data_IF_452202395305
#
_entry.id   IF_452202395305
#
_cell.length_a   1.000
_cell.length_b   1.000
_cell.length_c   1.000
_cell.angle_alpha   90.00
_cell.angle_beta   90.00
_cell.angle_gamma   90.00
#
_symmetry.space_group_name_H-M   'P 1'
#
loop_
_entity.id
_entity.type
_entity.pdbx_description
1 polymer ?
#
# COMPACT_ATOMS: atom_id res chain seq x y z
N UNK A 1 -29.39 10.59 24.99
CA UNK A 1 -29.14 9.85 23.77
C UNK A 1 -29.70 9.53 22.57
N UNK A 2 -29.59 10.14 21.71
CA UNK A 2 -30.76 9.88 20.43
C UNK A 2 -29.36 10.19 19.42
N UNK A 3 -28.51 8.94 19.04
CA UNK A 3 -27.84 9.04 17.77
C UNK A 3 -28.50 7.74 16.86
N UNK A 4 -29.29 7.68 16.32
CA UNK A 4 -29.83 7.19 15.31
C UNK A 4 -28.67 6.81 14.58
N UNK A 5 -27.93 5.66 14.68
CA UNK A 5 -27.27 5.52 13.18
C UNK A 5 -28.09 5.03 12.47
N UNK A 6 -27.54 6.03 11.41
CA UNK A 6 -28.35 6.09 10.16
C UNK A 6 -27.70 4.44 9.46
N UNK A 7 -28.71 3.34 9.72
CA UNK A 7 -28.45 2.50 9.05
C UNK A 7 -28.63 2.38 7.35
N UNK A 8 -27.46 2.24 6.48
CA UNK A 8 -28.24 2.37 4.81
C UNK A 8 -29.72 1.42 4.42
N UNK A 9 -30.05 1.90 3.68
CA UNK A 9 -31.54 1.25 3.02
C UNK A 9 -30.80 -0.19 3.14
N UNK A 10 -32.01 -1.23 3.26
CA UNK A 10 -31.96 -2.88 3.54
C UNK A 10 -31.47 -3.25 2.07
N UNK A 11 -32.08 -2.61 0.93
CA UNK A 11 -31.60 -2.83 -0.06
C UNK A 11 -30.15 -2.08 -1.01
N UNK A 12 -29.21 -1.90 -0.45
CA UNK A 12 -27.94 -1.05 -0.79
C UNK A 12 -26.90 -1.67 -0.98
N UNK A 13 -26.84 -2.29 -2.32
CA UNK A 13 -25.81 -2.96 -3.06
C UNK A 13 -24.27 -2.03 -2.94
N UNK A 14 -23.61 -2.12 -2.01
CA UNK A 14 -22.13 -1.38 -1.72
C UNK A 14 -21.37 -1.34 -3.03
N UNK A 15 -21.69 -2.99 -3.52
CA UNK A 15 -20.46 -2.75 -4.67
C UNK A 15 -21.10 -2.84 -5.68
N UNK A 16 -22.23 -2.34 -6.18
CA UNK A 16 -22.32 -1.68 -6.88
C UNK A 16 -22.55 0.15 -6.90
N UNK A 17 -22.20 0.45 -6.18
CA UNK A 17 -22.24 1.63 -5.55
C UNK A 17 -20.01 1.94 -5.76
N UNK A 18 -19.91 0.86 -5.37
CA UNK A 18 -18.09 1.08 -5.33
C UNK A 18 -18.03 1.16 -6.86
N UNK A 19 -18.33 0.30 -7.95
CA UNK A 19 -18.44 0.33 -9.51
C UNK A 19 -18.67 2.05 -10.18
N UNK A 20 -19.90 2.55 -9.47
CA UNK A 20 -20.08 3.18 -10.29
C UNK A 20 -19.36 4.88 -9.47
N UNK A 21 -18.68 4.45 -7.97
CA UNK A 21 -18.15 5.84 -7.64
C UNK A 21 -16.29 5.36 -8.35
N UNK A 22 -15.83 4.55 -8.70
CA UNK A 22 -14.78 4.09 -9.34
C UNK A 22 -14.52 4.86 -10.88
N UNK A 23 -16.06 4.08 -11.62
CA UNK A 23 -16.13 5.20 -12.68
C UNK A 23 -15.98 6.71 -12.49
N UNK A 24 -15.77 7.19 -11.54
CA UNK A 24 -16.04 8.74 -12.25
C UNK A 24 -14.53 9.07 -12.45
N UNK A 25 -14.90 9.63 -13.52
CA UNK A 25 -13.11 10.54 -14.17
C UNK A 25 -12.79 11.45 -13.16
N UNK A 26 -11.33 11.63 -12.94
CA UNK A 26 -10.14 12.77 -12.26
C UNK A 26 -10.84 14.07 -12.23
N UNK A 27 -11.40 14.36 -13.55
CA UNK A 27 -11.23 16.11 -14.22
C UNK A 27 -12.83 15.84 -13.43
N UNK A 28 -13.31 15.25 -12.83
CA UNK A 28 -14.96 15.49 -12.91
C UNK A 28 -14.76 17.05 -11.30
N UNK A 29 -16.18 17.38 -11.44
CA UNK A 29 -15.94 18.63 -11.02
C UNK A 29 -16.29 18.55 -9.00
N UNK A 30 -15.90 19.52 -8.44
CA UNK A 30 -15.49 19.43 -6.94
C UNK A 30 -16.70 18.93 -6.09
N UNK A 31 -17.88 19.04 -6.54
CA UNK A 31 -19.41 18.76 -6.07
C UNK A 31 -19.56 17.17 -6.17
N UNK A 32 -18.99 16.66 -7.31
CA UNK A 32 -18.87 15.34 -7.90
C UNK A 32 -18.02 14.34 -6.85
N UNK A 33 -17.10 15.14 -6.74
CA UNK A 33 -15.65 14.02 -5.78
C UNK A 33 -16.33 14.50 -4.34
N UNK A 34 -16.73 15.54 -4.11
CA UNK A 34 -17.60 15.66 -2.78
C UNK A 34 -17.99 13.92 -2.30
N UNK A 35 -19.78 14.28 -3.33
CA UNK A 35 -20.09 13.33 -3.24
C UNK A 35 -20.06 12.03 -3.32
N UNK A 36 -19.23 11.50 -4.45
CA UNK A 36 -18.09 10.10 -4.22
C UNK A 36 -16.97 9.79 -2.94
N UNK A 37 -16.77 11.15 -1.68
CA UNK A 37 -15.71 10.76 -1.04
C UNK A 37 -17.85 10.47 0.28
N UNK A 38 -17.99 10.96 0.47
CA UNK A 38 -19.57 10.31 0.99
C UNK A 38 -19.80 9.58 0.56
N UNK A 39 -19.98 8.88 -0.60
CA UNK A 39 -20.89 7.84 -0.85
C UNK A 39 -19.77 6.74 -0.28
N UNK A 40 -18.09 6.82 -0.59
CA UNK A 40 -17.13 5.85 -0.08
C UNK A 40 -17.21 5.76 1.24
N UNK A 41 -17.81 6.62 2.37
CA UNK A 41 -18.23 6.04 3.75
C UNK A 41 -19.41 4.95 3.87
N UNK A 42 -19.85 5.21 3.13
CA UNK A 42 -21.24 4.62 3.02
C UNK A 42 -21.05 2.68 2.13
N UNK A 43 -20.16 2.73 1.00
CA UNK A 43 -19.45 1.71 0.56
C UNK A 43 -19.15 1.05 1.73
N UNK A 44 -17.74 1.61 2.57
CA UNK A 44 -17.13 0.89 3.49
C UNK A 44 -18.10 0.58 5.30
N UNK A 45 -18.92 0.97 5.07
CA UNK A 45 -20.16 0.77 6.09
C UNK A 45 -20.85 -0.41 5.47
N UNK A 46 -21.29 -0.43 4.04
CA UNK A 46 -21.59 -1.89 3.92
C UNK A 46 -20.93 -3.17 3.75
N UNK A 47 -19.43 -2.70 3.37
CA UNK A 47 -18.50 -4.05 3.73
C UNK A 47 -18.52 -4.07 5.32
N UNK A 48 -18.50 -3.70 6.33
CA UNK A 48 -18.20 -3.72 7.90
C UNK A 48 -19.67 -4.06 7.97
N UNK A 49 -21.14 -4.25 7.56
CA UNK A 49 -22.14 -4.38 7.84
C UNK A 49 -22.04 -5.76 7.57
N UNK A 50 -22.31 -6.32 6.39
CA UNK A 50 -21.93 -7.64 5.41
C UNK A 50 -21.01 -8.78 6.92
N UNK A 51 -19.66 -7.95 7.11
CA UNK A 51 -18.84 -8.64 8.12
C UNK A 51 -19.05 -8.83 9.42
N UNK A 52 -20.67 -8.24 9.73
CA UNK A 52 -20.99 -8.18 11.15
C UNK A 52 -19.93 -7.40 12.16
N UNK A 53 -19.12 -5.96 11.77
CA UNK A 53 -18.49 -5.65 12.66
C UNK A 53 -19.33 -4.28 13.18
N UNK A 54 -20.56 -4.10 13.26
CA UNK A 54 -21.60 -3.36 13.80
C UNK A 54 -21.19 -2.00 13.36
N UNK A 55 -20.57 -1.28 12.48
CA UNK A 55 -20.65 -0.31 12.03
C UNK A 55 -21.70 0.88 12.12
N UNK A 56 -21.12 1.91 12.35
CA UNK A 56 -21.72 3.55 12.85
C UNK A 56 -20.86 4.20 11.68
N UNK A 57 -21.97 5.10 10.57
CA UNK A 57 -21.77 6.15 10.13
C UNK A 57 -21.14 7.52 11.35
N UNK A 58 -20.73 8.37 9.98
CA UNK A 58 -19.54 9.45 10.98
C UNK A 58 -20.84 10.36 12.05
N UNK A 59 -20.40 10.55 12.94
CA UNK A 59 -20.72 11.26 14.08
C UNK A 59 -19.93 12.43 14.38
N UNK A 60 -20.45 13.52 15.45
CA UNK A 60 -19.63 14.71 15.69
C UNK A 60 -19.23 14.72 17.23
N UNK A 61 -18.43 13.63 18.10
CA UNK A 61 -18.43 14.11 19.07
C UNK A 61 -17.90 15.89 19.38
N UNK A 62 -18.51 16.30 20.10
CA UNK A 62 -17.76 17.19 20.89
C UNK A 62 -17.25 18.50 19.76
N UNK A 63 -17.65 18.76 18.84
CA UNK A 63 -17.24 19.14 17.23
C UNK A 63 -16.13 18.51 16.58
N UNK A 64 -15.55 17.73 16.76
CA UNK A 64 -14.79 16.62 15.97
C UNK A 64 -14.82 15.56 15.39
N UNK A 65 -14.91 15.73 14.00
CA UNK A 65 -15.54 15.08 12.67
C UNK A 65 -15.02 13.57 12.39
N UNK A 66 -15.95 12.76 12.98
CA UNK A 66 -15.30 11.01 12.47
C UNK A 66 -15.77 10.51 11.64
N UNK A 67 -15.63 9.72 10.28
CA UNK A 67 -16.25 9.61 9.31
C UNK A 67 -16.71 8.29 9.70
N UNK A 68 -16.45 7.40 10.24
CA UNK A 68 -17.40 6.20 11.04
C UNK A 68 -16.50 5.08 12.18
N UNK A 69 -17.32 4.73 12.51
CA UNK A 69 -16.60 3.38 13.59
C UNK A 69 -17.33 2.12 13.66
N UNK A 70 -16.19 0.98 14.01
CA UNK A 70 -16.64 -0.74 13.95
C UNK A 70 -16.38 -1.16 14.70
N UNK A 71 -16.56 -2.16 15.22
CA UNK A 71 -16.61 -3.13 16.68
C UNK A 71 -15.77 -4.52 15.59
N UNK A 72 -14.94 -4.62 16.36
CA UNK A 72 -13.98 -5.39 16.39
C UNK A 72 -13.57 -6.43 17.45
N UNK A 73 -13.51 -7.46 17.90
CA UNK A 73 -12.77 -8.35 18.47
C UNK A 73 -12.89 -7.90 20.32
N UNK A 74 -14.03 -7.30 20.35
CA UNK A 74 -14.34 -6.65 21.52
C UNK A 74 -13.88 -5.09 22.09
N UNK A 75 -13.56 -4.53 21.06
CA UNK A 75 -12.91 -3.14 20.48
C UNK A 75 -13.14 -2.24 19.71
N UNK A 76 -13.41 -1.03 19.89
CA UNK A 76 -13.72 0.18 19.38
C UNK A 76 -12.70 0.69 17.86
N UNK A 77 -13.19 0.22 16.71
CA UNK A 77 -12.16 0.79 15.69
C UNK A 77 -12.63 2.07 15.04
N UNK A 78 -11.74 3.28 15.08
CA UNK A 78 -12.26 4.21 14.43
C UNK A 78 -12.26 4.53 12.68
N UNK A 79 -12.49 4.81 12.19
CA UNK A 79 -12.59 5.36 10.26
C UNK A 79 -12.35 6.57 10.45
N UNK A 80 -11.44 6.41 9.49
CA UNK A 80 -11.27 7.75 8.43
C UNK A 80 -11.10 7.18 7.16
N UNK A 81 -11.99 7.99 5.92
CA UNK A 81 -12.26 7.18 4.48
C UNK A 81 -11.64 8.90 3.63
N UNK A 82 -11.08 8.17 3.23
CA UNK A 82 -10.99 9.40 1.80
C UNK A 82 -10.59 8.71 0.06
N UNK A 83 -11.57 9.51 -0.44
CA UNK A 83 -11.59 9.05 -1.58
C UNK A 83 -10.81 10.33 -2.51
N UNK A 84 -9.75 10.46 -2.61
CA UNK A 84 -8.86 11.65 -3.55
C UNK A 84 -7.84 10.52 -4.57
N UNK A 85 -6.98 11.23 -5.69
CA UNK A 85 -5.96 10.72 -6.52
C UNK A 85 -4.82 10.73 -5.55
N UNK A 86 -4.40 11.81 -5.13
CA UNK A 86 -3.31 11.77 -4.46
C UNK A 86 -2.80 11.25 -3.14
N UNK A 87 -1.61 10.61 -2.77
CA UNK A 87 -1.41 10.22 -2.04
C UNK A 87 -1.37 10.86 -0.29
N UNK A 88 -1.46 10.13 0.82
CA UNK A 88 -1.52 11.13 2.06
C UNK A 88 -0.25 11.66 2.33
N UNK A 89 -0.47 12.68 3.03
CA UNK A 89 0.88 12.84 3.98
C UNK A 89 0.57 12.72 5.24
N UNK A 90 1.92 12.70 6.16
CA UNK A 90 2.06 12.13 7.33
C UNK A 90 1.22 13.53 8.01
N UNK A 91 1.09 14.40 7.92
CA UNK A 91 0.03 14.76 8.53
C UNK A 91 -1.32 14.97 8.37
N UNK A 92 -2.21 14.13 7.30
CA UNK A 92 -3.35 13.95 7.59
C UNK A 92 -3.60 12.28 8.58
N UNK A 93 -2.35 11.71 8.62
CA UNK A 93 -2.55 10.26 9.53
C UNK A 93 -2.07 10.82 11.12
N UNK A 94 -1.73 11.99 11.30
CA UNK A 94 -1.31 12.70 12.26
C UNK A 94 -2.67 13.09 13.11
N UNK A 95 -3.18 13.73 12.04
CA UNK A 95 -4.43 14.46 12.62
C UNK A 95 -5.58 13.57 12.90
N UNK A 96 -5.76 12.22 12.06
CA UNK A 96 -6.43 10.85 12.69
C UNK A 96 -6.02 10.44 13.77
N UNK A 97 -5.00 9.82 14.18
CA UNK A 97 -4.48 9.39 15.08
C UNK A 97 -4.67 10.19 16.62
N UNK A 98 -4.37 11.42 16.31
CA UNK A 98 -5.49 12.56 17.44
C UNK A 98 -6.35 12.58 18.11
N UNK A 99 -7.45 12.10 16.59
CA UNK A 99 -8.82 11.99 17.14
C UNK A 99 -8.69 10.29 17.85
N UNK A 100 -8.30 9.30 17.46
CA UNK A 100 -7.92 8.06 18.04
C UNK A 100 -7.16 7.86 19.28
N UNK A 101 -6.38 8.89 19.38
CA UNK A 101 -5.66 9.01 21.17
C UNK A 101 -6.62 9.81 21.92
N UNK A 102 -7.55 10.61 21.54
CA UNK A 102 -8.44 11.03 22.44
C UNK A 102 -9.78 9.80 23.13
N UNK A 103 -9.70 8.73 22.56
CA UNK A 103 -10.56 7.84 22.76
C UNK A 103 -10.05 6.97 24.12
N UNK A 104 -10.77 5.94 24.40
CA UNK A 104 -10.68 5.00 25.28
C UNK A 104 -9.14 4.14 24.69
N UNK A 105 -8.35 4.11 25.92
CA UNK A 105 -7.09 3.27 25.74
C UNK A 105 -7.79 1.83 24.97
N UNK A 106 -6.65 1.46 23.94
CA UNK A 106 -6.85 0.39 23.26
C UNK A 106 -8.04 0.43 21.72
N UNK A 107 -8.87 1.57 22.02
CA UNK A 107 -9.24 2.00 20.66
C UNK A 107 -8.14 2.07 19.09
N UNK A 108 -8.24 1.70 18.07
CA UNK A 108 -7.66 1.23 17.08
C UNK A 108 -7.78 2.65 16.22
N UNK A 109 -7.51 3.05 14.72
CA UNK A 109 -7.99 4.07 13.99
C UNK A 109 -7.28 2.67 12.37
N UNK A 110 -8.71 2.44 11.23
CA UNK A 110 -8.22 2.31 10.27
C UNK A 110 -8.29 3.77 9.26
N UNK A 111 -6.81 4.10 8.71
CA UNK A 111 -7.35 4.93 7.40
C UNK A 111 -7.09 3.99 6.31
N UNK A 112 -8.47 4.27 5.29
CA UNK A 112 -8.99 3.81 4.66
C UNK A 112 -8.62 4.62 3.04
N UNK A 113 -7.76 5.06 1.96
CA UNK A 113 -7.54 5.73 1.47
C UNK A 113 -7.33 5.02 0.02
N UNK A 114 -8.27 5.47 -1.42
CA UNK A 114 -8.12 5.30 -2.88
C UNK A 114 -6.96 5.45 -3.06
N UNK A 115 -5.97 6.99 -2.70
CA UNK A 115 -4.76 7.47 -3.41
C UNK A 115 -3.79 6.78 -2.56
N UNK A 116 -4.12 6.14 -1.67
CA UNK A 116 -2.90 5.51 -0.72
C UNK A 116 -2.04 6.76 0.11
N UNK A 117 -0.70 6.24 0.45
CA UNK A 117 0.24 7.07 1.22
C UNK A 117 1.05 7.49 0.92
N UNK A 118 1.81 8.42 1.28
CA UNK A 118 3.17 9.06 0.40
C UNK A 118 4.27 7.80 1.27
N UNK A 119 5.09 7.65 0.94
CA UNK A 119 6.44 6.74 1.54
C UNK A 119 6.50 7.50 2.47
N UNK A 120 7.13 8.84 3.27
CA UNK A 120 6.96 9.22 4.86
C UNK A 120 6.16 9.16 5.45
N UNK A 121 5.05 9.00 5.34
CA UNK A 121 3.79 8.87 5.74
C UNK A 121 3.45 7.38 6.65
N UNK A 122 3.86 6.41 5.82
CA UNK A 122 4.17 5.11 6.75
C UNK A 122 5.04 5.27 7.77
N UNK A 123 6.33 5.76 6.98
CA UNK A 123 7.59 5.79 8.12
C UNK A 123 7.48 6.51 9.28
N UNK A 124 6.90 8.03 9.09
CA UNK A 124 6.29 8.81 10.03
C UNK A 124 5.59 7.86 11.01
N UNK A 125 4.77 7.01 10.99
CA UNK A 125 4.27 6.21 11.75
C UNK A 125 4.71 4.99 12.29
N UNK A 126 5.90 4.77 11.82
CA UNK A 126 6.53 3.36 12.43
C UNK A 126 7.79 3.86 13.43
N UNK A 127 8.03 5.56 13.17
CA UNK A 127 8.90 6.07 13.75
C UNK A 127 8.28 6.60 15.13
N UNK A 128 6.91 6.31 15.16
CA UNK A 128 6.17 6.88 16.26
C UNK A 128 6.16 5.96 17.36
N UNK A 129 5.74 6.00 18.80
CA UNK A 129 6.41 5.58 19.90
C UNK A 129 5.43 4.77 19.68
N UNK A 130 4.06 4.66 19.72
CA UNK A 130 2.89 3.78 19.21
C UNK A 130 2.18 3.96 18.40
N UNK A 131 2.28 2.53 17.76
CA UNK A 131 0.90 2.09 16.81
C UNK A 131 -0.32 1.72 16.71
N UNK A 132 -1.29 2.86 16.86
CA UNK A 132 -2.20 2.53 16.78
C UNK A 132 -3.54 3.13 15.81
N UNK A 133 -2.80 2.73 14.37
CA UNK A 133 -3.24 2.92 13.16
C UNK A 133 -2.49 1.89 12.07
N UNK A 134 -3.90 1.35 11.64
CA UNK A 134 -3.58 0.09 10.15
C UNK A 134 -4.05 1.35 9.43
N UNK A 135 -3.11 1.06 8.15
CA UNK A 135 -3.61 1.26 6.77
C UNK A 135 -4.49 0.96 5.50
N UNK A 136 -5.32 1.21 4.70
CA UNK A 136 -5.69 0.36 3.97
C UNK A 136 -5.42 1.23 2.58
N UNK A 137 -5.34 0.73 1.30
CA UNK A 137 -5.31 1.49 0.22
C UNK A 137 -6.41 0.98 -0.75
N UNK A 138 -6.53 1.69 -1.73
CA UNK A 138 -7.15 1.09 -2.91
C UNK A 138 -7.13 0.10 -3.79
N UNK A 139 -6.00 -0.53 -3.86
CA UNK A 139 -5.85 -1.82 -4.32
C UNK A 139 -6.34 -2.80 -3.09
N UNK A 140 -6.09 -2.47 -1.79
CA UNK A 140 -6.72 -3.67 -0.79
C UNK A 140 -8.46 -3.01 -0.80
N UNK A 141 -8.69 -2.39 -0.72
CA UNK A 141 -9.99 -1.81 -1.18
C UNK A 141 -10.87 -2.86 -2.33
N UNK A 142 -10.30 -2.48 -3.59
CA UNK A 142 -10.32 -3.42 -4.33
C UNK A 142 -10.54 -5.14 -4.37
N UNK A 143 -9.35 -5.69 -3.45
CA UNK A 143 -9.50 -6.69 -3.42
C UNK A 143 -10.81 -7.54 -2.72
N UNK A 144 -11.55 -6.80 -1.79
CA UNK A 144 -12.33 -6.99 -0.79
C UNK A 144 -13.68 -6.39 -1.99
N UNK A 145 -13.81 -5.49 -2.93
CA UNK A 145 -14.78 -5.52 -3.85
C UNK A 145 -14.66 -6.60 -4.86
N UNK A 146 -13.83 -6.99 -5.39
CA UNK A 146 -13.90 -8.27 -6.27
C UNK A 146 -14.15 -9.58 -5.29
N UNK A 147 -14.20 -9.76 -4.02
CA UNK A 147 -14.78 -11.03 -3.46
C UNK A 147 -13.55 -11.54 -3.61
N UNK A 148 -12.17 -11.61 -3.43
CA UNK A 148 -10.73 -12.25 -3.38
C UNK A 148 -10.85 -12.34 -1.77
N UNK A 149 -11.57 -11.75 -0.46
CA UNK A 149 -11.61 -11.40 0.99
C UNK A 149 -12.50 -10.51 1.67
N UNK A 150 -12.96 -10.83 2.73
CA UNK A 150 -13.83 -9.97 3.63
C UNK A 150 -13.04 -8.95 4.21
N UNK A 151 -14.13 -7.82 4.60
CA UNK A 151 -13.21 -6.53 5.15
C UNK A 151 -12.34 -7.04 6.32
N UNK A 152 -13.43 -7.99 6.55
CA UNK A 152 -12.65 -8.36 8.69
C UNK A 152 -11.66 -8.95 8.48
N UNK A 153 -11.36 -10.12 6.83
CA UNK A 153 -10.41 -10.92 6.83
C UNK A 153 -8.96 -9.76 6.79
N UNK A 154 -9.26 -8.91 5.92
CA UNK A 154 -8.41 -7.94 5.34
C UNK A 154 -7.83 -7.18 6.53
N UNK A 155 -8.74 -6.56 7.71
CA UNK A 155 -8.11 -6.26 8.58
C UNK A 155 -7.50 -6.95 9.45
N UNK A 156 -8.13 -8.02 10.35
CA UNK A 156 -7.30 -8.84 10.93
C UNK A 156 -5.75 -9.32 10.14
N UNK A 157 -5.65 -9.44 9.12
CA UNK A 157 -4.46 -9.58 8.55
C UNK A 157 -3.35 -8.19 8.60
N UNK A 158 -3.99 -7.53 8.21
CA UNK A 158 -3.63 -6.09 8.91
C UNK A 158 -3.25 -5.69 10.00
N UNK A 159 -4.24 -5.81 11.17
CA UNK A 159 -3.70 -5.99 12.63
C UNK A 159 -2.46 -6.69 13.19
N UNK A 160 -2.73 -7.97 12.17
CA UNK A 160 -1.67 -9.41 12.96
C UNK A 160 -0.12 -8.34 12.65
N UNK A 161 -0.14 -8.21 11.20
CA UNK A 161 1.11 -7.87 10.60
C UNK A 161 1.62 -6.06 11.60
N UNK A 162 1.09 -5.40 11.89
CA UNK A 162 1.04 -4.22 13.13
C UNK A 162 1.11 -4.80 14.56
N UNK A 163 0.42 -5.73 14.50
CA UNK A 163 0.85 -6.31 16.56
C UNK A 163 2.35 -7.02 16.30
N UNK A 164 2.52 -7.87 15.26
CA UNK A 164 3.47 -8.50 15.39
C UNK A 164 4.93 -8.61 14.95
N UNK A 165 4.99 -7.39 13.68
CA UNK A 165 6.26 -6.68 12.94
C UNK A 165 6.09 -4.96 13.26
N UNK A 166 4.94 -4.68 13.65
CA UNK A 166 4.64 -3.41 13.75
C UNK A 166 4.78 -2.66 12.63
N UNK A 167 3.96 -2.71 11.64
CA UNK A 167 3.92 -2.93 9.82
C UNK A 167 2.25 -1.99 10.11
N UNK A 168 1.99 -0.56 10.35
CA UNK A 168 0.97 0.11 9.88
C UNK A 168 0.30 -0.64 8.44
N UNK A 169 1.20 -0.71 7.54
CA UNK A 169 0.53 -1.26 6.21
C UNK A 169 1.35 -2.02 5.72
N UNK A 170 0.60 -3.10 5.39
CA UNK A 170 0.46 -4.31 4.80
C UNK A 170 0.11 -4.60 3.15
N UNK A 171 0.20 -4.39 1.96
CA UNK A 171 -0.52 -4.53 1.00
C UNK A 171 -1.43 -5.83 0.87
N UNK A 172 -2.68 -5.76 0.47
CA UNK A 172 -3.08 -7.19 0.57
C UNK A 172 -3.10 -7.72 -1.25
N UNK A 173 -3.21 -6.80 -2.23
CA UNK A 173 -3.32 -6.75 -3.43
C UNK A 173 -2.56 -8.28 -4.17
N UNK A 174 -1.67 -8.54 -3.82
CA UNK A 174 -1.05 -9.87 -4.54
C UNK A 174 -0.48 -10.78 -3.66
N UNK A 175 -1.05 -11.36 -2.84
CA UNK A 175 -1.02 -13.01 -2.12
C UNK A 175 -0.08 -14.02 -3.00
N UNK A 176 1.17 -14.67 -2.27
CA UNK A 176 1.69 -15.67 -2.97
C UNK A 176 0.88 -16.60 -2.43
N UNK A 177 -0.18 -17.27 -3.33
CA UNK A 177 -1.19 -18.81 -2.67
C UNK A 177 -1.16 -19.36 -4.08
N UNK A 178 -0.40 -20.57 -4.16
CA UNK A 178 -0.81 -21.59 -4.39
C UNK A 178 -0.08 -22.96 -3.83
N UNK A 179 -0.45 -23.30 -2.64
CA UNK A 179 -0.36 -24.95 -2.19
C UNK A 179 0.54 -25.73 -3.30
N UNK A 180 1.71 -26.14 -3.25
CA UNK A 180 2.31 -27.24 -4.28
C UNK A 180 3.43 -26.54 -5.39
N UNK A 181 3.43 -25.08 -5.48
CA UNK A 181 4.58 -24.44 -6.55
C UNK A 181 5.89 -24.18 -6.03
N UNK A 182 6.78 -24.08 -6.80
CA UNK A 182 8.10 -23.49 -6.12
C UNK A 182 8.12 -21.94 -5.74
N UNK A 183 8.88 -21.93 -4.54
CA UNK A 183 8.65 -20.45 -3.60
C UNK A 183 8.29 -19.05 -4.69
N UNK A 184 7.40 -18.74 -4.28
CA UNK A 184 7.10 -17.16 -5.25
C UNK A 184 8.18 -16.22 -4.31
N UNK A 185 9.08 -15.59 -5.90
CA UNK A 185 10.21 -14.60 -5.03
C UNK A 185 9.20 -13.32 -4.81
N UNK A 186 9.50 -12.77 -4.05
CA UNK A 186 8.57 -11.73 -3.41
C UNK A 186 9.85 -10.16 -3.92
N UNK A 187 9.36 -9.01 -4.68
CA UNK A 187 10.46 -7.87 -4.66
C UNK A 187 9.59 -6.62 -3.76
N UNK A 188 9.86 -6.19 -2.61
CA UNK A 188 9.57 -4.90 -2.15
C UNK A 188 10.47 -3.87 -2.54
N UNK A 189 9.57 -2.82 -3.00
CA UNK A 189 9.80 -1.50 -3.45
C UNK A 189 9.50 -0.36 -1.98
N UNK A 190 9.84 0.78 -2.26
CA UNK A 190 9.62 1.57 -1.71
C UNK A 190 8.28 2.24 -1.50
N UNK A 191 7.77 2.52 -2.79
CA UNK A 191 6.52 3.26 -3.50
C UNK A 191 5.64 2.28 -4.24
N UNK A 192 4.17 2.99 -4.42
CA UNK A 192 3.61 2.63 -5.36
C UNK A 192 3.99 2.73 -6.85
N UNK A 193 4.65 4.00 -7.23
CA UNK A 193 5.04 4.24 -8.55
C UNK A 193 6.08 3.34 -9.18
N UNK A 194 7.45 3.11 -7.93
CA UNK A 194 8.49 1.58 -8.49
C UNK A 194 7.81 0.57 -8.57
N UNK A 195 6.52 0.07 -7.89
CA UNK A 195 6.25 -0.92 -8.26
C UNK A 195 4.94 -1.08 -9.20
N UNK A 196 4.69 0.07 -9.53
CA UNK A 196 4.19 0.23 -10.68
C UNK A 196 4.97 -0.04 -12.10
N UNK A 197 6.05 0.96 -12.48
CA UNK A 197 7.00 0.85 -12.97
C UNK A 197 7.69 -0.42 -13.32
N UNK A 198 8.19 -1.70 -12.16
CA UNK A 198 8.85 -2.78 -12.46
C UNK A 198 7.69 -3.76 -12.88
N UNK A 199 6.12 -3.69 -12.92
CA UNK A 199 5.04 -4.44 -13.00
C UNK A 199 5.24 -4.26 -14.73
N UNK A 200 5.34 -3.30 -15.18
CA UNK A 200 5.19 -2.85 -16.38
C UNK A 200 6.00 -3.01 -17.03
N UNK A 201 7.54 -3.40 -16.53
CA UNK A 201 8.45 -3.89 -17.27
C UNK A 201 8.45 -5.48 -16.80
N UNK A 202 7.71 -6.09 -16.57
CA UNK A 202 7.64 -7.10 -16.10
C UNK A 202 6.93 -8.14 -17.17
N UNK A 203 5.66 -7.43 -17.20
CA UNK A 203 4.37 -7.33 -18.19
C UNK A 203 4.88 -7.46 -20.00
N UNK A 204 5.84 -6.50 -19.71
CA UNK A 204 6.45 -6.22 -21.55
C UNK A 204 7.39 -7.06 -21.76
N UNK A 205 8.09 -7.19 -21.04
CA UNK A 205 9.77 -7.77 -21.09
C UNK A 205 9.98 -9.13 -20.29
N UNK A 206 9.48 -9.47 -18.97
CA UNK A 206 8.97 -10.23 -18.11
C UNK A 206 8.66 -12.01 -18.86
N UNK A 207 9.28 -13.07 -18.33
CA UNK A 207 8.67 -14.32 -18.43
C UNK A 207 7.63 -14.67 -17.26
N UNK A 208 7.30 -15.69 -17.50
CA UNK A 208 5.88 -16.05 -16.86
C UNK A 208 5.80 -16.52 -15.41
N UNK A 209 7.11 -16.65 -14.87
CA UNK A 209 7.51 -16.83 -13.31
C UNK A 209 6.35 -15.92 -12.34
N UNK A 210 5.87 -16.61 -11.28
CA UNK A 210 5.40 -16.03 -10.07
C UNK A 210 6.12 -15.02 -9.60
N UNK A 211 6.23 -13.90 -9.60
CA UNK A 211 6.42 -12.50 -9.10
C UNK A 211 5.91 -11.92 -8.86
N UNK A 212 5.92 -11.45 -6.78
CA UNK A 212 5.44 -10.40 -6.63
C UNK A 212 5.45 -9.42 -6.01
N UNK A 213 5.74 -8.34 -6.85
CA UNK A 213 6.04 -7.32 -6.38
C UNK A 213 5.12 -6.43 -5.50
N UNK A 214 5.89 -6.07 -3.83
CA UNK A 214 4.89 -5.02 -3.80
C UNK A 214 5.25 -3.63 -2.64
N UNK A 215 4.73 -2.62 -2.87
CA UNK A 215 5.15 -1.59 -2.23
C UNK A 215 4.98 -1.94 -0.78
N UNK A 216 6.12 -1.33 -0.13
CA UNK A 216 6.68 -0.68 1.15
C UNK A 216 5.65 0.09 2.12
N UNK A 217 5.70 1.39 0.68
CA UNK A 217 4.82 2.63 1.35
C UNK A 217 6.37 3.26 1.97
N UNK A 218 7.15 2.88 1.94
CA UNK A 218 8.47 3.10 2.52
C UNK A 218 9.53 2.55 3.12
N UNK A 219 10.92 3.32 2.87
CA UNK A 219 12.00 2.47 3.40
C UNK A 219 11.87 1.74 4.81
N UNK A 220 11.52 2.44 5.88
CA UNK A 220 11.12 1.72 7.16
C UNK A 220 10.39 0.89 7.37
N UNK A 221 9.11 0.43 6.05
CA UNK A 221 8.08 -0.49 6.61
C UNK A 221 8.77 -1.72 5.51
N UNK A 222 10.36 -1.60 5.30
CA UNK A 222 10.34 -2.56 4.37
C UNK A 222 10.81 -4.17 5.27
N UNK A 223 11.24 -4.17 6.48
CA UNK A 223 11.79 -4.69 7.01
C UNK A 223 10.81 -5.51 7.76
N UNK A 224 9.69 -4.96 8.27
CA UNK A 224 8.65 -5.20 8.86
C UNK A 224 7.76 -5.90 8.39
N UNK A 225 7.36 -5.73 6.72
CA UNK A 225 6.67 -5.95 6.16
C UNK A 225 7.42 -7.47 5.29
N UNK A 226 8.40 -7.06 5.13
CA UNK A 226 8.91 -8.85 4.69
C UNK A 226 9.06 -9.51 6.06
N UNK A 227 8.90 -9.64 7.28
CA UNK A 227 9.14 -10.62 8.26
C UNK A 227 7.61 -10.57 8.27
N UNK A 228 6.58 -10.09 8.11
CA UNK A 228 5.11 -10.55 8.04
C UNK A 228 4.85 -11.09 7.02
N UNK A 229 5.35 -10.99 5.81
CA UNK A 229 5.38 -11.87 5.09
C UNK A 229 5.57 -12.94 4.85
N UNK A 230 6.88 -13.20 6.08
CA UNK A 230 7.90 -14.54 5.75
C UNK A 230 6.98 -15.19 6.71
N UNK A 231 6.55 -14.99 8.13
CA UNK A 231 5.61 -15.83 9.12
C UNK A 231 4.11 -16.05 8.52
N UNK A 232 3.71 -15.19 7.49
CA UNK A 232 2.27 -15.24 7.22
C UNK A 232 1.97 -16.29 5.91
N UNK A 233 3.00 -16.34 5.43
CA UNK A 233 3.38 -16.77 3.67
C UNK A 233 4.33 -18.07 3.95
N UNK A 234 3.85 -19.11 3.57
CA UNK A 234 4.53 -20.31 3.66
C UNK A 234 5.21 -20.45 2.04
N UNK A 235 4.38 -19.57 0.94
CA UNK A 235 4.74 -19.76 0.02
C UNK A 235 5.81 -18.79 -0.40
N UNK A 236 6.65 -17.95 -0.09
CA UNK A 236 7.47 -17.36 0.01
C UNK A 236 9.10 -18.09 -0.31
N UNK A 237 9.70 -17.64 -1.32
CA UNK A 237 10.74 -18.77 -1.13
C UNK A 237 12.06 -17.95 -1.57
N UNK A 238 12.07 -15.97 -1.52
CA UNK A 238 12.69 -15.15 -1.33
C UNK A 238 12.10 -13.67 -1.40
N UNK A 239 12.88 -13.32 -1.05
CA UNK A 239 12.39 -11.74 -0.66
C UNK A 239 13.99 -10.40 -1.27
N UNK A 240 13.75 -9.53 -1.97
CA UNK A 240 14.67 -8.95 -3.14
C UNK A 240 14.00 -7.21 -2.15
N UNK A 241 14.35 -6.57 -2.04
CA UNK A 241 14.65 -5.73 -1.24
C UNK A 241 15.23 -4.66 -1.98
N UNK A 242 14.01 -3.33 -3.16
CA UNK A 242 14.77 -2.80 -4.16
C UNK A 242 14.35 -1.14 -2.89
N UNK A 243 15.82 -0.26 -3.08
CA UNK A 243 16.13 0.84 -2.06
C UNK A 243 16.11 1.75 -3.04
N UNK A 244 15.42 3.13 -2.79
CA UNK A 244 15.99 4.10 -3.77
C UNK A 244 17.67 4.61 -2.72
N UNK A 245 19.04 5.00 -3.70
CA UNK A 245 19.89 4.96 -2.98
C UNK A 245 19.94 6.88 -2.13
N UNK A 246 19.21 7.66 -2.94
CA UNK A 246 18.66 8.56 -2.25
C UNK A 246 17.95 9.00 -1.48
N UNK A 247 18.17 9.49 -0.19
CA UNK A 247 17.22 9.50 1.17
C UNK A 247 17.25 8.41 1.86
N UNK A 248 17.82 7.29 1.43
CA UNK A 248 18.08 6.56 2.67
C UNK A 248 18.66 6.65 4.16
N UNK A 249 18.09 6.44 4.96
CA UNK A 249 18.67 6.76 6.12
C UNK A 249 19.98 6.21 6.95
N UNK A 250 20.60 6.27 7.37
CA UNK A 250 21.76 5.00 7.73
C UNK A 250 21.24 4.22 8.74
N UNK A 251 20.48 4.54 9.68
CA UNK A 251 19.50 3.62 10.88
C UNK A 251 18.98 2.75 9.67
N UNK A 252 18.27 2.92 8.34
CA UNK A 252 17.17 2.33 8.28
C UNK A 252 17.84 1.23 7.40
N UNK A 253 19.53 1.94 6.31
CA UNK A 253 20.07 1.03 5.51
C UNK A 253 20.68 -0.23 6.76
N UNK A 254 21.37 0.17 7.88
CA UNK A 254 21.49 -0.56 8.73
C UNK A 254 20.58 -2.02 9.19
N UNK A 255 19.34 -1.48 9.27
CA UNK A 255 18.05 -2.52 9.89
C UNK A 255 17.62 -3.46 8.58
N UNK A 256 18.07 -2.86 7.38
CA UNK A 256 17.75 -3.59 6.39
C UNK A 256 18.86 -4.89 5.87
N UNK A 257 20.13 -3.98 6.09
CA UNK A 257 21.75 -5.25 5.68
C UNK A 257 21.54 -6.28 6.91
N UNK A 258 20.71 -5.80 8.45
CA UNK A 258 21.15 -6.64 9.57
C UNK A 258 20.06 -7.61 8.99
N UNK A 259 18.60 -7.45 8.26
CA UNK A 259 17.80 -8.26 8.05
C UNK A 259 18.41 -9.49 6.99
N UNK A 260 18.75 -8.57 6.00
CA UNK A 260 19.29 -9.09 4.91
C UNK A 260 20.08 -10.73 5.23
N UNK A 261 21.68 -9.94 6.08
CA UNK A 261 22.37 -11.00 6.47
C UNK A 261 21.87 -12.31 7.44
N UNK A 262 20.39 -11.83 8.61
CA UNK A 262 20.01 -12.63 9.20
C UNK A 262 19.15 -13.97 8.75
N UNK A 263 18.82 -13.69 7.14
CA UNK A 263 17.38 -14.27 6.41
C UNK A 263 16.44 -13.50 7.11
N UNK A 264 15.60 -13.17 6.05
CA UNK A 264 14.25 -12.36 6.90
C UNK A 264 13.55 -14.05 7.39
N UNK A 265 13.28 -14.19 8.70
CA UNK A 265 12.97 -15.28 9.19
C UNK A 265 12.74 -16.62 9.02
N UNK A 266 14.12 -16.97 8.51
CA UNK A 266 15.23 -17.80 7.53
C UNK A 266 14.53 -17.94 6.00
N UNK A 267 13.97 -16.75 5.38
CA UNK A 267 13.79 -16.97 4.06
C UNK A 267 14.95 -16.05 3.69
N UNK A 268 15.67 -16.71 2.39
CA UNK A 268 17.06 -15.74 1.30
C UNK A 268 16.43 -14.16 1.16
N UNK A 269 16.81 -13.47 1.42
CA UNK A 269 16.41 -12.33 1.34
C UNK A 269 17.91 -11.24 0.57
N UNK A 270 18.05 -10.92 -0.27
CA UNK A 270 19.05 -9.51 -0.91
C UNK A 270 18.54 -8.19 -0.86
N UNK A 271 19.33 -7.22 -0.96
CA UNK A 271 18.72 -6.00 -1.07
C UNK A 271 20.02 -4.87 -2.35
N UNK A 272 18.89 -4.96 -3.19
CA UNK A 272 19.45 -3.41 -4.40
C UNK A 272 19.46 -2.05 -4.29
N UNK A 273 20.56 -1.45 -4.04
CA UNK A 273 20.55 -0.14 -4.04
C UNK A 273 20.30 0.51 -5.28
N UNK A 274 18.89 1.50 -6.33
CA UNK A 274 19.33 1.92 -6.77
C UNK A 274 19.48 3.06 -6.63
N UNK A 275 20.96 3.78 -6.63
CA UNK A 275 21.69 5.19 -6.99
C UNK A 275 21.13 5.75 -7.83
N UNK A 276 20.74 7.43 -8.18
CA UNK A 276 19.89 7.76 -6.96
C UNK A 276 18.69 7.48 -6.68
N UNK A 277 18.25 6.63 -7.72
CA UNK A 277 16.76 5.67 -7.15
C UNK A 277 16.23 5.10 -8.36
N UNK A 278 15.15 4.80 -8.70
CA UNK A 278 14.85 3.75 -9.16
C UNK A 278 14.59 4.10 -10.95
N UNK A 279 14.01 5.51 -10.79
CA UNK A 279 13.57 6.16 -11.97
C UNK A 279 14.56 6.19 -12.61
N UNK A 280 15.62 6.92 -11.94
CA UNK A 280 16.62 7.06 -12.74
C UNK A 280 17.78 6.51 -13.10
N UNK A 281 18.38 5.25 -12.35
CA UNK A 281 18.88 3.96 -12.97
C UNK A 281 18.18 3.20 -14.52
N UNK A 282 16.92 3.12 -14.64
CA UNK A 282 15.86 2.79 -15.14
C UNK A 282 15.71 3.55 -16.43
N UNK A 283 16.48 4.88 -16.56
CA UNK A 283 16.66 5.88 -17.73
C UNK A 283 15.15 6.44 -17.51
N UNK A 284 13.95 6.40 -17.25
CA UNK A 284 12.59 6.84 -17.32
C UNK A 284 13.09 7.96 -17.15
N UNK A 285 13.76 9.27 -16.06
CA UNK A 285 14.13 10.42 -16.14
C UNK A 285 15.55 10.42 -15.62
N UNK A 286 15.63 11.46 -15.93
CA UNK A 286 17.49 11.90 -15.73
C UNK A 286 17.36 12.59 -14.20
N UNK A 287 18.97 11.78 -14.11
CA UNK A 287 19.28 11.29 -12.65
C UNK A 287 19.18 13.21 -11.58
N UNK A 288 19.51 14.57 -12.52
CA UNK A 288 19.41 15.66 -12.27
C UNK A 288 17.95 16.00 -12.53
N UNK A 289 17.13 15.94 -12.69
CA UNK A 289 15.73 16.34 -13.22
C UNK A 289 15.03 16.91 -12.00
N UNK A 290 14.60 17.83 -12.27
CA UNK A 290 13.39 18.78 -11.22
C UNK A 290 12.24 18.07 -10.81
N UNK A 291 12.11 17.97 -9.65
CA UNK A 291 10.98 17.49 -8.77
C UNK A 291 9.94 17.62 -9.44
N UNK A 292 9.52 18.47 -10.73
CA UNK A 292 8.62 18.74 -11.36
C UNK A 292 8.37 17.26 -12.35
N UNK A 293 9.90 17.24 -12.63
CA UNK A 293 9.72 16.14 -14.02
C UNK A 293 9.40 14.79 -13.50
N UNK A 294 9.98 14.46 -12.11
CA UNK A 294 9.66 13.24 -10.89
C UNK A 294 8.46 13.37 -10.82
N UNK A 295 7.64 14.36 -10.38
CA UNK A 295 6.21 14.40 -10.04
C UNK A 295 5.42 13.74 -11.28
N UNK A 296 5.62 14.40 -12.47
CA UNK A 296 5.03 14.37 -13.78
C UNK A 296 5.07 12.70 -14.05
N UNK A 297 5.90 12.43 -13.93
CA UNK A 297 6.08 10.85 -14.67
C UNK A 297 5.47 9.77 -13.37
N UNK A 298 5.00 10.31 -12.22
CA UNK A 298 4.47 9.88 -11.24
C UNK A 298 2.89 9.40 -11.30
N UNK A 299 2.59 10.78 -12.58
CA UNK A 299 1.04 11.20 -12.50
C UNK A 299 1.03 11.02 -14.05
N UNK A 300 1.42 9.94 -14.91
CA UNK A 300 1.09 9.93 -16.30
C UNK A 300 0.47 8.59 -16.27
N UNK A 301 -0.39 8.15 -17.38
CA UNK A 301 -1.22 7.08 -17.42
C UNK A 301 -0.37 6.38 -17.97
N UNK A 302 -0.91 4.63 -17.71
CA UNK A 302 -0.30 3.56 -18.71
C UNK A 302 0.09 3.29 -19.56
N UNK A 303 -0.41 4.03 -20.42
CA UNK A 303 0.18 3.98 -22.32
C UNK A 303 1.23 4.65 -22.51
N UNK A 304 1.38 6.18 -21.72
CA UNK A 304 2.84 7.09 -21.81
C UNK A 304 3.82 6.42 -20.80
N UNK A 305 3.12 5.68 -19.94
CA UNK A 305 4.18 5.30 -18.61
C UNK A 305 4.91 3.88 -19.58
N UNK A 306 4.30 2.74 -19.92
CA UNK A 306 4.90 1.85 -21.34
C UNK A 306 5.74 2.54 -22.37
N UNK A 307 5.15 3.83 -23.18
CA UNK A 307 6.15 4.43 -23.68
C UNK A 307 7.63 4.81 -22.91
N UNK A 308 7.53 5.70 -21.97
CA UNK A 308 8.41 6.06 -21.45
C UNK A 308 9.50 4.85 -21.53
N UNK A 309 8.90 3.35 -21.18
CA UNK A 309 9.80 2.27 -20.30
C UNK A 309 10.41 1.82 -21.80
N UNK A 310 9.70 1.99 -22.73
CA UNK A 310 10.10 1.20 -23.95
C UNK A 310 11.24 2.39 -24.41
N UNK A 311 11.21 3.35 -24.73
CA UNK A 311 12.27 4.53 -24.95
C UNK A 311 13.59 4.56 -23.95
N UNK A 312 13.33 4.02 -22.73
CA UNK A 312 14.34 4.18 -21.65
C UNK A 312 15.53 2.91 -22.29
N UNK A 313 14.74 1.89 -22.88
CA UNK A 313 15.67 0.93 -23.49
C UNK A 313 16.73 0.06 -22.30
N UNK A 314 15.76 -0.25 -20.75
CA UNK A 314 15.96 -1.33 -19.87
C UNK A 314 16.87 -2.06 -20.03
N UNK A 315 16.54 -3.25 -21.02
CA UNK A 315 17.15 -4.44 -21.67
C UNK A 315 18.86 -4.03 -21.99
N UNK A 316 18.92 -3.19 -22.80
CA UNK A 316 20.30 -2.49 -23.13
C UNK A 316 21.08 -1.78 -22.19
N UNK A 317 20.47 -1.17 -21.17
CA UNK A 317 20.87 -0.99 -19.82
C UNK A 317 21.63 -2.01 -18.73
N UNK A 318 20.69 -3.06 -18.66
CA UNK A 318 21.12 -4.12 -17.55
C UNK A 318 22.52 -4.48 -18.24
N UNK A 319 22.52 -4.35 -19.27
CA UNK A 319 23.65 -4.92 -20.09
C UNK A 319 25.31 -4.21 -19.83
N UNK A 320 25.19 -2.76 -19.17
CA UNK A 320 25.65 -1.95 -19.11
C UNK A 320 25.99 -1.55 -17.40
N UNK A 321 24.88 -1.84 -16.63
CA UNK A 321 24.54 -1.63 -15.61
C UNK A 321 24.33 -2.98 -14.13
N UNK A 322 25.10 -3.06 -13.80
CA UNK A 322 25.16 -4.61 -12.62
C UNK A 322 23.87 -3.96 -11.93
N UNK A 323 23.61 -2.95 -11.02
CA UNK A 323 22.61 -2.70 -10.61
C UNK A 323 20.52 -2.77 -10.99
N UNK A 324 21.13 -2.62 -12.35
CA UNK A 324 19.72 -2.60 -13.58
C UNK A 324 19.88 -3.85 -13.95
N UNK A 325 20.40 -4.93 -14.60
CA UNK A 325 20.43 -6.01 -14.29
C UNK A 325 20.28 -7.13 -13.39
N UNK A 326 20.61 -6.29 -12.23
CA UNK A 326 19.68 -7.17 -11.06
C UNK A 326 18.62 -6.95 -10.51
N UNK A 327 18.01 -5.69 -10.94
CA UNK A 327 16.76 -4.95 -10.83
C UNK A 327 16.08 -6.13 -11.94
N UNK A 328 16.21 -6.73 -12.71
CA UNK A 328 15.28 -6.78 -13.59
C UNK A 328 15.89 -8.06 -13.35
N UNK A 329 16.85 -8.87 -13.79
CA UNK A 329 16.22 -10.47 -12.92
C UNK A 329 15.45 -10.71 -11.40
N UNK A 330 15.67 -9.82 -10.44
CA UNK A 330 14.63 -10.09 -9.05
C UNK A 330 13.10 -10.37 -9.40
N UNK A 331 12.42 -9.27 -10.75
CA UNK A 331 11.39 -9.13 -11.22
C UNK A 331 11.18 -10.34 -12.86
N UNK A 332 11.82 -11.01 -12.46
CA UNK A 332 11.84 -12.69 -13.65
C UNK A 332 12.60 -12.46 -15.07
N UNK A 333 13.70 -11.37 -15.42
CA UNK A 333 14.21 -11.36 -16.33
C UNK A 333 15.49 -11.97 -16.66
N UNK A 334 15.89 -13.24 -16.78
CA UNK A 334 17.04 -13.53 -16.52
C UNK A 334 18.30 -13.04 -17.39
N UNK A 335 17.49 -12.75 -18.83
CA UNK A 335 18.10 -12.98 -20.28
C UNK A 335 18.87 -11.38 -20.28
N UNK A 336 19.40 -11.14 -19.32
CA UNK A 336 19.76 -9.51 -19.63
C UNK A 336 21.20 -9.13 -18.41
#
# INVERSE_FOLDING_TARGET
MNATSKRLPADYNWRAAFKKADELLPTASGPAKAARGREFERILHGMFDESGLEPRLGYRPKGEEIDGSFWLHGRTMLLEAKWTADAHPASSLYQFRGKVDGKLVGTLGLFASMGGFSTDAVDALIAGKELSLILMDGDDIRMVVDGHMTIAEAINLKLRAAGEFGTPFFPLSKFPAHPGQPGQEVVLVEGRFDARVLEMIRKEYGDTRPVTILPAGGPGNMVPLAKALATEFDGVGGITMVVDGDGLKPRIESDLREAVAGAVDGIAASIVVAHPDLEAVLGLVRSDAPWSDRRYLRQINDDLLLNTIQQADVLTRAKNNPTVSTILRSIGLHAV
#
